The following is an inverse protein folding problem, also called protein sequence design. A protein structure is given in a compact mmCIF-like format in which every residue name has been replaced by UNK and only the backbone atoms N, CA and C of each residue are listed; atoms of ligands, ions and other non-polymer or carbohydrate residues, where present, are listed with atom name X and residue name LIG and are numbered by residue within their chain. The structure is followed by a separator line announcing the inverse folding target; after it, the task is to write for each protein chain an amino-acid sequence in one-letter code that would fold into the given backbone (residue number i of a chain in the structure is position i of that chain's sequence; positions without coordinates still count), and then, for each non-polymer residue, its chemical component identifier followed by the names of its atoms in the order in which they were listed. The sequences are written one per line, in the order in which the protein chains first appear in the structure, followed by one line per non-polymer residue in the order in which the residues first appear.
data_IF_447237658093
#
_entry.id   IF_447237658093
#
_cell.length_a   1.000
_cell.length_b   1.000
_cell.length_c   1.000
_cell.angle_alpha   90.00
_cell.angle_beta   90.00
_cell.angle_gamma   90.00
#
_symmetry.space_group_name_H-M   'P 1'
#
loop_
_entity.id
_entity.type
_entity.pdbx_description
1 polymer ?
#
# COMPACT_ATOMS: atom_id res chain seq x y z
N UNK A 1 -38.45 6.01 -29.17
CA UNK A 1 -38.79 6.85 -27.31
C UNK A 1 -37.99 5.35 -26.46
N UNK A 2 -38.29 4.05 -27.01
CA UNK A 2 -38.37 2.76 -26.40
C UNK A 2 -37.17 2.66 -26.42
N UNK A 3 -36.10 2.24 -27.65
CA UNK A 3 -35.23 2.43 -27.86
C UNK A 3 -34.05 2.84 -27.01
N UNK A 4 -34.03 4.23 -27.33
CA UNK A 4 -33.62 5.08 -26.33
C UNK A 4 -33.45 4.89 -24.71
N UNK A 5 -34.10 4.60 -24.74
CA UNK A 5 -34.63 3.81 -22.91
C UNK A 5 -33.56 3.33 -22.71
N UNK A 6 -33.36 1.95 -23.40
CA UNK A 6 -32.87 0.68 -23.22
C UNK A 6 -31.56 0.63 -23.11
N UNK A 7 -30.93 1.91 -24.51
CA UNK A 7 -29.42 2.47 -24.52
C UNK A 7 -28.74 3.13 -23.26
N UNK A 8 -29.85 3.63 -22.58
CA UNK A 8 -29.50 4.53 -21.62
C UNK A 8 -29.65 3.18 -20.12
N UNK A 9 -30.25 2.80 -20.35
CA UNK A 9 -30.20 1.38 -18.99
C UNK A 9 -28.94 1.00 -19.28
N UNK A 10 -28.58 0.37 -20.42
CA UNK A 10 -27.48 -0.25 -20.73
C UNK A 10 -26.18 0.37 -20.24
N UNK A 11 -26.02 1.74 -20.84
CA UNK A 11 -24.92 2.58 -20.57
C UNK A 11 -25.37 2.57 -18.54
N UNK A 12 -25.72 2.82 -18.09
CA UNK A 12 -25.99 2.69 -16.21
C UNK A 12 -25.52 1.31 -15.89
N UNK A 13 -25.58 0.36 -16.56
CA UNK A 13 -25.52 -0.96 -16.49
C UNK A 13 -23.94 -0.90 -16.21
N UNK A 14 -23.19 -0.17 -16.51
CA UNK A 14 -21.77 -0.09 -17.14
C UNK A 14 -21.19 0.15 -16.09
N UNK A 15 -22.18 0.80 -15.21
CA UNK A 15 -21.16 1.74 -14.13
C UNK A 15 -19.94 0.34 -13.37
N UNK A 16 -18.82 0.78 -13.64
CA UNK A 16 -17.98 -0.03 -13.13
C UNK A 16 -17.76 0.59 -11.68
N UNK A 17 -17.21 -0.14 -11.30
CA UNK A 17 -16.76 1.08 -9.58
C UNK A 17 -15.59 1.40 -10.27
N UNK A 18 -15.73 2.85 -10.16
CA UNK A 18 -14.23 3.40 -10.28
C UNK A 18 -13.63 3.70 -9.14
N UNK A 19 -12.56 2.59 -9.50
CA UNK A 19 -11.43 2.61 -8.75
C UNK A 19 -10.98 3.91 -8.45
N UNK A 20 -11.12 5.30 -8.38
CA UNK A 20 -10.58 6.43 -8.10
C UNK A 20 -9.56 5.39 -6.71
N UNK A 21 -8.28 6.01 -7.59
CA UNK A 21 -6.90 6.09 -6.59
C UNK A 21 -6.99 7.32 -5.86
N UNK A 22 -7.86 7.30 -4.63
CA UNK A 22 -7.83 8.61 -3.67
C UNK A 22 -7.00 8.11 -3.02
N UNK A 23 -6.65 9.16 -2.05
CA UNK A 23 -5.59 9.08 -0.84
C UNK A 23 -6.50 8.68 0.21
N UNK A 24 -5.97 7.39 0.86
CA UNK A 24 -7.11 7.19 2.11
C UNK A 24 -5.82 6.82 3.14
N UNK A 25 -5.97 7.37 4.80
CA UNK A 25 -5.33 6.64 5.54
C UNK A 25 -5.29 5.31 5.13
N UNK A 26 -4.55 4.51 5.31
CA UNK A 26 -3.95 3.40 5.59
C UNK A 26 -3.03 3.34 7.08
N UNK A 27 -3.65 2.14 8.01
CA UNK A 27 -3.01 1.97 9.04
C UNK A 27 -2.40 0.97 9.26
N UNK A 28 -0.99 0.97 9.83
CA UNK A 28 -0.71 -0.39 9.95
C UNK A 28 -0.36 -0.31 11.61
N UNK A 29 -1.17 -1.61 12.04
CA UNK A 29 -0.45 -1.22 13.69
C UNK A 29 0.01 -2.22 13.81
N UNK A 30 0.53 -3.37 12.57
CA UNK A 30 1.74 -4.46 12.95
C UNK A 30 3.35 -3.43 13.24
N UNK A 31 3.21 -2.79 12.05
CA UNK A 31 4.24 -1.77 12.46
C UNK A 31 4.63 -0.52 12.74
N UNK A 32 2.89 0.07 13.73
CA UNK A 32 2.86 0.58 14.15
C UNK A 32 2.88 2.34 13.37
N UNK A 33 2.45 2.63 12.33
CA UNK A 33 2.61 3.62 11.22
C UNK A 33 1.12 3.63 10.74
N UNK A 34 0.94 4.91 10.74
CA UNK A 34 0.10 5.25 9.86
C UNK A 34 0.27 6.46 8.52
N UNK A 35 -0.29 6.89 7.80
CA UNK A 35 0.00 7.59 6.23
C UNK A 35 -1.33 7.39 5.24
N UNK A 36 -1.21 8.56 4.52
CA UNK A 36 -2.36 9.01 3.69
C UNK A 36 -1.34 7.95 2.72
N UNK A 37 -1.85 6.83 1.72
CA UNK A 37 -1.66 6.24 0.84
C UNK A 37 -2.38 5.97 -0.21
N UNK A 38 -1.95 6.02 -1.16
CA UNK A 38 -2.39 5.76 -3.02
C UNK A 38 -3.36 4.66 -2.74
N UNK A 39 -4.50 4.37 -2.36
CA UNK A 39 -4.87 3.00 -2.24
C UNK A 39 -4.00 1.95 -0.94
N UNK A 40 -5.26 0.87 -1.13
CA UNK A 40 -4.53 -0.28 -0.26
C UNK A 40 -2.71 -0.76 -0.68
N UNK A 41 -1.81 -0.40 0.34
CA UNK A 41 -0.75 -1.10 -0.37
C UNK A 41 -0.60 -2.66 -0.58
N UNK A 42 0.39 -2.91 -1.54
CA UNK A 42 0.41 -4.26 -1.86
C UNK A 42 2.12 -4.59 -0.35
N UNK A 43 2.12 -5.72 0.33
CA UNK A 43 2.80 -5.64 1.77
C UNK A 43 4.26 -7.16 1.25
N UNK A 44 4.89 -7.15 1.15
CA UNK A 44 6.05 -7.56 0.88
C UNK A 44 7.34 -8.05 1.78
N UNK A 45 7.07 -8.84 2.17
CA UNK A 45 8.46 -9.08 3.26
C UNK A 45 10.01 -9.12 2.51
N UNK A 46 10.70 -8.36 3.37
CA UNK A 46 12.02 -8.21 2.51
C UNK A 46 13.09 -8.37 3.80
N UNK A 47 14.39 -7.92 3.25
CA UNK A 47 15.72 -7.79 4.11
C UNK A 47 16.61 -6.50 4.45
N UNK A 48 17.02 -5.84 5.20
CA UNK A 48 17.93 -4.61 4.94
C UNK A 48 19.01 -4.53 5.64
N UNK A 49 20.01 -4.38 5.13
CA UNK A 49 21.77 -4.73 5.26
C UNK A 49 21.93 -3.16 5.94
N UNK A 50 21.56 -3.29 7.54
CA UNK A 50 22.31 -2.22 8.08
C UNK A 50 23.56 -1.43 8.12
N UNK A 51 23.87 -0.10 8.06
CA UNK A 51 25.08 0.62 8.14
C UNK A 51 26.47 -0.45 9.08
N UNK A 52 25.72 -1.32 9.95
CA UNK A 52 26.57 -1.94 10.82
C UNK A 52 26.78 -3.69 10.32
N UNK A 53 25.95 -3.80 9.49
CA UNK A 53 26.10 -5.23 7.88
C UNK A 53 25.44 -5.92 9.05
N UNK A 54 24.29 -5.28 9.63
CA UNK A 54 23.51 -6.53 9.99
C UNK A 54 22.03 -7.22 9.43
N UNK A 55 21.49 -7.65 8.87
CA UNK A 55 20.81 -8.47 7.71
C UNK A 55 19.51 -8.45 9.11
N UNK A 56 18.53 -7.10 8.63
CA UNK A 56 17.36 -7.29 9.50
C UNK A 56 16.28 -7.51 8.70
N UNK A 57 15.08 -8.28 9.41
CA UNK A 57 13.61 -8.60 8.91
C UNK A 57 12.86 -7.11 8.75
N UNK A 58 12.64 -6.56 6.88
CA UNK A 58 11.80 -6.09 6.63
C UNK A 58 10.39 -5.36 5.98
N UNK A 59 9.82 -5.09 5.77
CA UNK A 59 8.40 -5.55 5.03
C UNK A 59 8.29 -3.87 4.20
N UNK A 60 8.31 -3.61 2.78
CA UNK A 60 7.89 -2.52 1.80
C UNK A 60 6.55 -3.04 1.77
N UNK A 61 5.80 -1.51 1.77
CA UNK A 61 4.58 -1.40 1.54
C UNK A 61 4.66 -0.41 0.41
N UNK A 62 3.90 -0.95 -1.02
CA UNK A 62 4.16 -0.30 -2.22
C UNK A 62 2.74 -0.16 -2.77
N UNK A 63 2.37 1.44 -3.96
CA UNK A 63 1.21 1.52 -4.16
C UNK A 63 1.60 2.34 -5.57
N UNK A 64 1.19 2.06 -6.47
CA UNK A 64 1.28 2.48 -8.17
C UNK A 64 -0.11 3.60 -8.21
N UNK A 65 0.20 4.53 -8.75
CA UNK A 65 -0.74 5.58 -8.88
C UNK A 65 -0.29 6.46 -10.51
N UNK A 66 -0.84 5.48 -11.76
CA UNK A 66 -0.50 6.41 -12.64
C UNK A 66 0.84 5.80 -12.99
N UNK A 67 1.67 6.93 -13.22
CA UNK A 67 2.89 6.68 -13.48
C UNK A 67 4.00 7.08 -12.41
N UNK A 68 3.59 7.01 -11.21
CA UNK A 68 4.12 7.75 -9.50
C UNK A 68 4.81 6.01 -9.15
N UNK A 69 5.14 6.09 -8.19
CA UNK A 69 5.81 4.85 -7.15
C UNK A 69 5.99 5.35 -6.12
N UNK A 70 4.82 4.85 -4.74
CA UNK A 70 4.74 5.64 -3.07
C UNK A 70 5.59 3.86 -3.02
N UNK A 71 6.49 4.07 -1.88
CA UNK A 71 6.69 3.07 -1.07
C UNK A 71 7.19 3.44 0.13
N UNK A 72 6.99 2.37 1.78
CA UNK A 72 7.13 2.90 2.85
C UNK A 72 7.87 1.67 3.09
N UNK A 73 9.24 1.62 3.58
CA UNK A 73 9.96 0.62 4.05
C UNK A 73 9.99 0.71 5.46
N UNK A 74 9.18 -0.34 6.47
CA UNK A 74 9.81 -0.83 8.19
C UNK A 74 10.86 -1.61 7.81
N UNK A 75 11.79 -1.20 8.78
CA UNK A 75 12.94 -2.29 9.06
C UNK A 75 12.51 -2.52 10.94
N UNK A 76 13.06 -3.78 11.03
CA UNK A 76 12.29 -4.09 12.31
C UNK A 76 14.17 -4.60 12.97
N UNK A 77 14.21 -3.44 13.98
CA UNK A 77 15.58 -3.79 14.79
C UNK A 77 15.62 -3.85 15.99
N UNK A 78 14.15 -4.70 16.66
CA UNK A 78 13.99 -5.30 18.11
C UNK A 78 14.61 -6.26 18.60
N UNK A 79 14.99 -7.41 17.14
CA UNK A 79 15.94 -8.63 17.50
C UNK A 79 17.60 -7.58 17.64
N UNK A 80 17.76 -6.65 17.48
CA UNK A 80 19.15 -5.92 17.70
C UNK A 80 19.41 -6.07 19.51
N UNK A 81 18.03 -4.97 19.76
CA UNK A 81 18.01 -4.23 20.99
C UNK A 81 17.71 -5.74 21.82
N UNK A 82 17.38 -7.01 22.33
CA UNK A 82 17.51 -7.68 22.50
C UNK A 82 18.55 -8.81 22.86
N UNK A 83 19.74 -8.53 21.77
CA UNK A 83 21.03 -8.56 22.09
C UNK A 83 22.09 -7.73 22.92
N UNK A 84 21.41 -6.77 22.94
CA UNK A 84 22.10 -6.09 24.30
C UNK A 84 22.63 -4.87 23.09
N UNK A 85 22.63 -4.67 22.10
CA UNK A 85 22.64 -3.52 20.96
C UNK A 85 22.04 -2.94 20.58
N UNK A 86 21.93 -1.35 21.55
CA UNK A 86 20.86 -0.29 21.45
C UNK A 86 21.62 0.77 21.83
#
# INVERSE_FOLDING_TARGET
MRMAALIFALVLSVSGTAVAQEWEQYVNTQDGFKVNFPGQPKVTEATWKSQLDYILPARVYSADRGREHYSITVVDYRGLEQQGIG
#
